data_IF_039826671131
#
_entry.id   IF_039826671131
#
_cell.length_a   1.000
_cell.length_b   1.000
_cell.length_c   1.000
_cell.angle_alpha   90.00
_cell.angle_beta   90.00
_cell.angle_gamma   90.00
#
_symmetry.space_group_name_H-M   'P 1'
#
loop_
_entity.id
_entity.type
_entity.pdbx_description
1 polymer ?
#
# COMPACT_ATOMS: atom_id res chain seq x y z
N UNK A 1 48.04 -74.30 6.30
CA UNK A 1 47.78 -73.06 5.86
C UNK A 1 46.41 -72.64 5.05
N UNK A 2 45.49 -72.96 5.81
CA UNK A 2 44.09 -73.03 5.62
C UNK A 2 43.43 -72.39 6.53
N UNK A 3 43.70 -71.96 7.80
CA UNK A 3 42.43 -71.46 8.80
C UNK A 3 41.98 -70.13 8.12
N UNK A 4 42.99 -69.11 7.37
CA UNK A 4 42.43 -67.93 7.11
C UNK A 4 41.34 -67.33 5.87
N UNK A 5 41.50 -68.67 5.42
CA UNK A 5 39.96 -67.99 4.35
C UNK A 5 38.51 -68.55 4.96
N UNK A 6 38.48 -69.51 5.91
CA UNK A 6 37.23 -69.87 6.66
C UNK A 6 37.15 -68.76 7.75
N UNK A 7 37.84 -67.90 8.48
CA UNK A 7 37.20 -66.58 9.01
C UNK A 7 36.71 -65.53 8.18
N UNK A 8 37.54 -65.73 6.89
CA UNK A 8 37.27 -64.12 6.44
C UNK A 8 35.73 -64.90 5.50
N UNK A 9 35.31 -65.45 5.61
CA UNK A 9 33.72 -66.13 5.17
C UNK A 9 32.78 -65.70 6.19
N UNK A 10 33.28 -66.34 7.03
CA UNK A 10 32.20 -65.60 8.66
C UNK A 10 32.48 -64.18 8.58
N UNK A 11 33.14 -63.77 8.55
CA UNK A 11 33.64 -61.92 8.72
C UNK A 11 33.06 -61.43 8.13
N UNK A 12 32.63 -61.90 7.02
CA UNK A 12 31.86 -61.24 5.62
C UNK A 12 30.26 -61.43 5.88
N UNK A 13 30.00 -62.59 6.64
CA UNK A 13 28.71 -63.08 6.11
C UNK A 13 28.18 -62.28 7.60
N UNK A 14 29.06 -62.11 9.29
CA UNK A 14 28.46 -61.10 9.60
C UNK A 14 28.55 -59.86 9.30
N UNK A 15 29.34 -59.21 8.87
CA UNK A 15 29.36 -57.77 8.06
C UNK A 15 28.11 -58.13 7.46
N UNK A 16 27.80 -58.36 6.17
CA UNK A 16 26.44 -58.50 5.46
C UNK A 16 25.11 -58.60 6.27
N UNK A 17 25.10 -59.57 7.66
CA UNK A 17 23.85 -59.18 8.15
C UNK A 17 23.74 -58.57 8.93
N UNK A 18 25.16 -57.70 9.12
CA UNK A 18 25.00 -56.74 10.27
C UNK A 18 24.41 -55.20 9.01
N UNK A 19 25.19 -55.46 7.94
CA UNK A 19 24.86 -54.08 7.39
C UNK A 19 23.24 -54.19 6.95
N UNK A 20 22.74 -55.78 6.71
CA UNK A 20 21.11 -55.82 6.25
C UNK A 20 20.62 -55.65 6.94
N UNK A 21 20.72 -55.43 8.56
CA UNK A 21 20.04 -55.49 9.43
C UNK A 21 19.81 -53.92 9.85
N UNK A 22 21.03 -53.05 9.86
CA UNK A 22 21.39 -51.54 10.13
C UNK A 22 20.47 -51.02 8.96
N UNK A 23 20.06 -51.13 7.99
CA UNK A 23 19.68 -50.72 6.40
C UNK A 23 18.16 -51.29 6.57
N UNK A 24 17.69 -52.09 7.17
CA UNK A 24 16.27 -52.58 7.63
C UNK A 24 15.90 -52.01 8.50
N UNK A 25 16.97 -51.59 9.57
CA UNK A 25 16.54 -50.98 10.87
C UNK A 25 16.60 -49.09 10.34
N UNK A 26 17.30 -48.86 9.42
CA UNK A 26 17.03 -47.53 8.70
C UNK A 26 15.64 -47.23 8.47
N UNK A 27 15.41 -48.54 7.48
CA UNK A 27 14.38 -48.47 6.05
C UNK A 27 12.97 -48.58 7.51
N UNK A 28 12.58 -49.36 8.96
CA UNK A 28 12.06 -49.03 9.19
C UNK A 28 11.60 -47.84 10.34
N UNK A 29 12.73 -47.07 10.42
CA UNK A 29 12.67 -45.66 10.79
C UNK A 29 12.18 -44.54 9.70
N UNK A 30 12.54 -44.67 8.77
CA UNK A 30 12.19 -44.07 7.54
C UNK A 30 10.64 -44.37 6.82
N UNK A 31 10.02 -45.57 7.24
CA UNK A 31 8.80 -46.19 6.53
C UNK A 31 7.98 -45.99 7.46
N UNK A 32 7.82 -45.83 8.87
CA UNK A 32 7.41 -44.66 9.98
C UNK A 32 7.72 -43.04 9.93
N UNK A 33 7.26 -42.44 8.48
CA UNK A 33 7.29 -41.49 8.67
C UNK A 33 6.73 -41.13 10.10
N UNK A 34 7.30 -40.16 10.72
CA UNK A 34 7.06 -39.40 11.85
C UNK A 34 5.80 -39.08 12.46
N UNK A 35 5.35 -39.03 13.69
CA UNK A 35 4.02 -38.54 13.80
C UNK A 35 4.40 -37.35 13.79
N UNK A 36 4.99 -36.28 13.66
CA UNK A 36 5.62 -35.32 13.85
C UNK A 36 5.00 -34.99 11.95
N UNK A 37 5.84 -35.94 10.97
CA UNK A 37 5.87 -35.57 9.86
C UNK A 37 4.48 -35.54 9.12
N UNK A 38 3.84 -36.17 9.78
CA UNK A 38 2.26 -36.58 9.47
C UNK A 38 0.85 -35.55 10.21
N UNK A 39 1.78 -34.79 11.16
CA UNK A 39 0.85 -33.56 12.00
C UNK A 39 1.30 -32.41 11.24
N UNK A 40 2.84 -32.29 10.56
CA UNK A 40 2.83 -31.23 9.90
C UNK A 40 2.48 -31.12 8.71
N UNK A 41 2.32 -32.34 7.78
CA UNK A 41 1.70 -32.80 6.49
C UNK A 41 0.02 -32.19 6.49
N UNK A 42 -0.42 -32.38 7.64
CA UNK A 42 -1.95 -32.27 7.46
C UNK A 42 -2.09 -30.97 8.06
N UNK A 43 -1.06 -30.61 8.62
CA UNK A 43 -1.34 -28.61 9.18
C UNK A 43 -1.22 -27.90 7.77
N UNK A 44 -0.16 -28.35 6.99
CA UNK A 44 0.47 -27.60 5.97
C UNK A 44 -0.56 -27.75 4.86
N UNK A 45 -1.59 -28.78 4.69
CA UNK A 45 -2.62 -29.15 3.63
C UNK A 45 -3.99 -28.62 4.40
N UNK A 46 -4.01 -28.40 5.96
CA UNK A 46 -4.83 -27.32 6.21
C UNK A 46 -5.30 -26.02 5.78
N UNK A 47 -3.92 -25.58 5.57
CA UNK A 47 -3.59 -24.01 5.46
C UNK A 47 -3.81 -23.94 4.10
N UNK A 48 -3.73 -24.95 2.89
CA UNK A 48 -2.82 -24.50 1.86
C UNK A 48 -4.31 -23.73 1.20
N UNK A 49 -5.68 -23.69 1.47
CA UNK A 49 -7.14 -23.20 0.80
C UNK A 49 -6.90 -21.73 1.41
N UNK A 50 -6.42 -21.51 2.89
CA UNK A 50 -6.37 -20.23 3.76
C UNK A 50 -5.36 -19.50 2.92
N UNK A 51 -3.91 -20.34 2.39
CA UNK A 51 -2.77 -19.36 2.17
C UNK A 51 -2.96 -18.95 0.96
N UNK A 52 -3.90 -19.51 -0.04
CA UNK A 52 -4.28 -19.23 -1.32
C UNK A 52 -5.28 -17.96 -1.53
N UNK A 53 -6.55 -17.91 -0.28
CA UNK A 53 -7.54 -16.90 -0.50
C UNK A 53 -6.68 -15.66 -0.02
N UNK A 54 -6.06 -16.06 0.78
CA UNK A 54 -5.79 -14.34 1.78
C UNK A 54 -5.09 -13.40 0.70
N UNK A 55 -3.88 -13.97 -0.23
CA UNK A 55 -3.18 -13.09 -0.95
C UNK A 55 -4.23 -12.16 -2.08
N UNK A 56 -5.41 -12.92 -2.66
CA UNK A 56 -6.20 -12.95 -3.86
C UNK A 56 -7.28 -11.64 -3.25
N UNK A 57 -7.69 -11.53 -2.02
CA UNK A 57 -8.09 -10.88 -1.16
C UNK A 57 -7.76 -9.28 -0.93
N UNK A 58 -6.33 -9.37 -0.54
CA UNK A 58 -5.64 -8.53 -0.22
C UNK A 58 -5.55 -8.15 -1.72
N UNK A 59 -4.76 -8.53 -2.77
CA UNK A 59 -4.69 -7.73 -4.05
C UNK A 59 -6.11 -7.07 -4.82
N UNK A 60 -7.12 -7.79 -4.69
CA UNK A 60 -8.38 -7.16 -5.00
C UNK A 60 -8.41 -6.35 -4.98
N UNK A 61 -8.23 -5.95 -2.98
CA UNK A 61 -9.52 -5.10 -2.26
C UNK A 61 -8.19 -3.83 -2.66
N UNK A 62 -7.18 -3.91 -2.26
CA UNK A 62 -6.22 -2.69 -2.92
C UNK A 62 -5.99 -2.42 -4.40
N UNK A 63 -6.03 -3.18 -5.45
CA UNK A 63 -6.27 -2.52 -6.63
C UNK A 63 -7.30 -1.70 -6.90
N UNK A 64 -9.04 -1.81 -6.17
CA UNK A 64 -9.62 -1.35 -6.47
C UNK A 64 -9.30 0.18 -5.35
N UNK A 65 -8.98 0.27 -4.29
CA UNK A 65 -8.47 1.46 -3.76
C UNK A 65 -7.49 2.27 -4.32
N UNK A 66 -6.41 1.67 -5.00
CA UNK A 66 -5.61 2.62 -5.74
C UNK A 66 -6.21 3.32 -6.99
N UNK A 67 -7.09 2.49 -8.02
CA UNK A 67 -7.66 2.85 -8.86
C UNK A 67 -8.65 3.58 -8.38
N UNK A 68 -9.42 3.74 -7.32
CA UNK A 68 -9.77 5.09 -6.89
C UNK A 68 -9.56 6.24 -6.20
N UNK A 69 -8.31 6.28 -5.75
CA UNK A 69 -7.59 7.14 -4.94
C UNK A 69 -6.58 7.84 -6.25
N UNK A 70 -6.20 7.12 -7.17
CA UNK A 70 -5.40 7.65 -8.36
C UNK A 70 -6.89 8.99 -9.38
N UNK A 71 -7.92 8.20 -9.58
CA UNK A 71 -9.23 9.36 -9.77
C UNK A 71 -9.19 9.97 -9.22
N UNK A 72 -9.99 10.25 -7.58
CA UNK A 72 -9.75 11.32 -7.32
C UNK A 72 -8.95 12.05 -6.77
N UNK A 73 -7.66 11.53 -6.17
CA UNK A 73 -6.37 12.63 -6.68
C UNK A 73 -6.26 13.87 -7.71
N UNK A 74 -6.76 13.19 -8.87
CA UNK A 74 -6.87 13.53 -10.17
C UNK A 74 -8.17 14.56 -9.80
N UNK A 75 -9.25 14.42 -9.72
CA UNK A 75 -10.50 15.08 -9.21
C UNK A 75 -10.16 15.93 -8.87
N UNK A 76 -9.29 15.82 -7.49
CA UNK A 76 -9.08 17.04 -6.28
C UNK A 76 -7.90 17.44 -6.71
N UNK A 77 -7.03 17.65 -7.73
CA UNK A 77 -5.60 18.36 -8.36
C UNK A 77 -6.92 19.60 -9.20
N UNK A 78 -8.11 18.95 -10.30
CA UNK A 78 -8.21 19.90 -10.79
C UNK A 78 -9.39 21.11 -10.18
N UNK A 79 -9.71 20.90 -9.06
CA UNK A 79 -10.21 21.54 -8.20
C UNK A 79 -9.42 22.88 -7.80
N UNK A 80 -7.86 22.33 -7.47
CA UNK A 80 -7.07 22.93 -6.87
C UNK A 80 -6.53 23.54 -7.57
N UNK A 81 -5.93 23.47 -9.16
CA UNK A 81 -5.66 24.45 -10.05
C UNK A 81 -6.77 25.56 -10.31
N UNK A 82 -8.07 25.37 -10.52
CA UNK A 82 -9.42 25.88 -10.36
C UNK A 82 -9.34 26.82 -9.40
N UNK A 83 -8.74 26.76 -8.31
CA UNK A 83 -9.47 27.69 -7.10
C UNK A 83 -7.62 28.34 -6.63
N UNK A 84 -6.74 27.71 -7.45
CA UNK A 84 -5.23 28.76 -7.14
C UNK A 84 -5.58 29.92 -8.27
N UNK A 85 -6.11 30.25 -9.23
CA UNK A 85 -6.60 31.15 -9.66
C UNK A 85 -7.57 32.17 -8.90
N UNK A 86 -8.07 31.91 -8.03
CA UNK A 86 -9.12 32.85 -7.24
C UNK A 86 -7.62 33.17 -5.94
N UNK A 87 -7.14 32.86 -5.42
CA UNK A 87 -6.09 33.06 -4.34
C UNK A 87 -4.64 34.02 -5.65
N UNK A 88 -4.91 34.09 -6.68
CA UNK A 88 -3.87 34.80 -7.70
C UNK A 88 -4.57 36.29 -8.03
N UNK A 89 -4.31 37.17 -7.95
CA UNK A 89 -5.16 38.85 -8.33
C UNK A 89 -5.47 38.02 -10.02
N UNK A 90 -6.83 38.39 -10.35
CA UNK A 90 -7.41 38.49 -11.30
C UNK A 90 -6.93 39.09 -12.09
N UNK A 91 -6.16 39.37 -12.95
CA UNK A 91 -6.11 39.92 -14.44
C UNK A 91 -6.81 40.55 -15.29
N UNK A 92 -8.05 39.95 -15.23
CA UNK A 92 -9.44 40.61 -15.42
C UNK A 92 -10.16 42.06 -14.75
N UNK A 93 -9.93 41.84 -13.59
CA UNK A 93 -10.22 42.65 -12.39
C UNK A 93 -9.52 44.31 -12.53
N UNK A 94 -7.83 43.43 -12.21
CA UNK A 94 -6.88 44.45 -12.42
C UNK A 94 -7.22 45.81 -14.01
N UNK A 95 -7.49 45.19 -15.07
CA UNK A 95 -7.70 45.20 -16.15
C UNK A 95 -8.83 45.80 -16.53
N UNK A 96 -9.97 45.91 -15.67
CA UNK A 96 -11.12 46.47 -15.57
C UNK A 96 -11.10 48.23 -14.44
N UNK A 97 -10.27 47.82 -13.27
CA UNK A 97 -9.82 49.02 -12.34
C UNK A 97 -9.12 49.73 -13.20
N UNK A 98 -7.88 49.61 -14.29
CA UNK A 98 -7.42 50.33 -15.16
C UNK A 98 -8.04 50.83 -16.22
N UNK A 99 -9.00 50.27 -17.09
CA UNK A 99 -10.26 50.84 -17.82
C UNK A 99 -11.06 51.90 -17.50
N UNK A 100 -11.39 51.79 -16.31
CA UNK A 100 -12.01 52.28 -15.13
C UNK A 100 -10.95 54.23 -15.02
N UNK A 101 -9.93 53.87 -14.65
CA UNK A 101 -9.56 54.62 -14.16
C UNK A 101 -9.00 55.62 -15.61
N UNK A 102 -8.59 54.94 -16.90
CA UNK A 102 -7.77 55.60 -17.91
C UNK A 102 -9.30 56.30 -18.78
N UNK A 103 -10.92 55.94 -18.29
CA UNK A 103 -11.83 55.89 -18.82
C UNK A 103 -12.26 57.45 -17.73
N UNK A 104 -11.97 57.60 -16.68
CA UNK A 104 -11.94 58.53 -15.59
C UNK A 104 -11.19 59.81 -15.57
N UNK A 105 -10.23 59.13 -16.16
CA UNK A 105 -9.04 60.36 -17.00
C UNK A 105 -9.13 60.75 -18.13
N UNK A 106 -9.73 59.98 -18.88
CA UNK A 106 -10.11 60.68 -20.29
C UNK A 106 -11.50 61.89 -20.51
N UNK A 107 -12.30 61.21 -19.36
CA UNK A 107 -13.79 62.41 -19.45
C UNK A 107 -13.41 63.31 -18.42
N UNK A 108 -12.77 63.82 -17.54
CA UNK A 108 -12.50 64.83 -16.88
C UNK A 108 -11.04 65.04 -17.01
N UNK A 109 -10.63 66.31 -18.07
CA UNK A 109 -9.46 66.85 -18.60
C UNK A 109 -9.28 67.79 -18.06
N UNK A 110 -9.51 67.95 -16.61
CA UNK A 110 -9.47 69.59 -15.59
C UNK A 110 -8.74 68.75 -14.27
N UNK A 111 -9.07 67.68 -14.05
CA UNK A 111 -8.44 67.37 -12.54
C UNK A 111 -6.84 66.95 -12.82
N UNK A 112 -6.22 67.36 -12.11
CA UNK A 112 -4.97 67.12 -12.15
C UNK A 112 -4.74 65.15 -12.08
N UNK A 113 -3.76 64.76 -13.14
CA UNK A 113 -3.68 63.64 -12.60
C UNK A 113 -2.93 63.82 -11.34
N UNK A 114 -3.83 63.23 -10.36
CA UNK A 114 -3.20 63.02 -8.98
C UNK A 114 -2.52 61.63 -9.15
N UNK A 115 -1.57 61.35 -9.13
CA UNK A 115 -0.83 59.95 -9.13
C UNK A 115 -0.91 59.92 -7.50
N UNK A 116 -2.42 59.00 -7.81
CA UNK A 116 -2.80 58.03 -6.54
C UNK A 116 -2.31 56.76 -7.35
N UNK A 117 -1.16 56.83 -7.01
CA UNK A 117 -0.28 55.54 -6.86
C UNK A 117 -1.33 54.63 -5.38
N UNK A 118 -2.73 54.64 -5.74
CA UNK A 118 -3.58 53.54 -4.99
C UNK A 118 -2.27 52.84 -4.72
N UNK A 119 -1.71 52.94 -3.50
CA UNK A 119 -0.87 51.76 -2.93
C UNK A 119 -1.10 50.43 -3.11
N UNK A 120 -0.97 49.28 -4.29
CA UNK A 120 -1.75 48.41 -4.17
C UNK A 120 -2.03 48.02 -3.09
N UNK A 121 -3.28 47.68 -2.32
CA UNK A 121 -3.77 47.12 -1.14
C UNK A 121 -3.41 45.89 -1.41
N UNK A 122 -2.16 44.86 -0.80
CA UNK A 122 -1.75 43.70 -1.22
C UNK A 122 -2.63 42.72 -1.27
N UNK A 123 -2.76 42.19 -2.29
CA UNK A 123 -3.69 41.20 -2.05
C UNK A 123 -4.16 40.47 -1.07
N UNK A 124 -5.44 40.28 -0.68
CA UNK A 124 -5.36 39.59 0.99
C UNK A 124 -6.64 38.27 0.23
N UNK A 125 -5.80 37.48 0.30
CA UNK A 125 -6.85 36.25 -0.08
C UNK A 125 -8.18 36.18 0.98
N UNK A 126 -9.37 35.51 0.24
CA UNK A 126 -10.42 35.57 1.53
C UNK A 126 -10.13 34.40 2.11
N UNK A 127 -9.99 34.41 3.38
CA UNK A 127 -9.70 33.55 4.48
C UNK A 127 -10.43 31.76 4.07
N UNK A 128 -11.62 31.80 3.66
CA UNK A 128 -12.79 30.69 3.30
C UNK A 128 -11.76 30.29 2.14
N UNK A 129 -11.27 30.95 1.08
CA UNK A 129 -10.39 30.09 0.32
C UNK A 129 -9.04 29.60 0.43
N UNK A 130 -8.27 30.50 1.06
CA UNK A 130 -7.07 29.79 2.03
C UNK A 130 -7.63 28.61 1.99
N UNK A 131 -8.26 28.32 3.55
CA UNK A 131 -8.77 27.25 4.19
C UNK A 131 -9.55 25.97 3.05
N UNK A 132 -10.14 26.23 2.73
CA UNK A 132 -10.25 25.46 0.95
C UNK A 132 -9.77 24.62 0.61
N UNK A 133 -8.21 25.61 0.22
CA UNK A 133 -7.32 24.74 -0.90
C UNK A 133 -6.66 24.22 0.63
N UNK A 134 -6.01 24.64 1.45
CA UNK A 134 -5.56 23.99 2.45
C UNK A 134 -6.09 22.62 3.27
N UNK A 135 -7.67 22.54 3.08
CA UNK A 135 -8.28 21.12 3.10
C UNK A 135 -7.83 20.43 1.88
N UNK A 136 -8.30 20.88 0.59
CA UNK A 136 -7.85 20.15 -0.91
C UNK A 136 -6.48 19.63 -0.94
N UNK A 137 -5.34 20.08 -0.55
CA UNK A 137 -3.92 19.57 -0.29
C UNK A 137 -3.82 18.75 0.92
N UNK A 138 -4.47 18.77 1.81
CA UNK A 138 -4.40 17.85 2.42
C UNK A 138 -5.23 16.09 2.35
N UNK A 139 -6.47 16.75 1.71
CA UNK A 139 -7.15 15.47 1.02
C UNK A 139 -6.40 14.68 0.08
N UNK A 140 -5.77 15.69 -1.13
CA UNK A 140 -4.38 15.48 -1.57
C UNK A 140 -3.50 14.49 -0.81
N UNK A 141 -2.98 14.79 0.25
CA UNK A 141 -1.46 13.91 0.51
C UNK A 141 -2.29 12.91 1.55
N UNK A 142 -3.58 12.72 1.86
CA UNK A 142 -3.77 12.04 2.46
C UNK A 142 -4.67 10.70 1.18
N UNK A 143 -4.68 11.07 0.12
CA UNK A 143 -5.57 10.08 -0.89
C UNK A 143 -3.47 9.40 -1.43
N UNK A 144 -2.72 10.10 -2.01
CA UNK A 144 -1.03 9.95 -1.81
C UNK A 144 -0.90 8.93 -0.73
N UNK A 145 -1.03 9.11 0.24
CA UNK A 145 -0.50 8.05 1.30
C UNK A 145 -1.21 6.92 1.36
N UNK A 146 -2.49 6.55 1.32
CA UNK A 146 -3.28 5.71 0.82
C UNK A 146 -3.05 4.63 -0.29
N UNK A 147 -3.10 5.67 -1.72
CA UNK A 147 -1.86 4.46 -2.75
C UNK A 147 -1.18 3.87 -2.28
N UNK A 148 0.24 4.82 -1.80
CA UNK A 148 1.17 3.82 -1.24
C UNK A 148 1.29 2.99 0.16
N UNK A 149 0.51 3.13 0.86
CA UNK A 149 -0.41 2.29 1.63
C UNK A 149 -0.68 1.16 0.78
N UNK A 150 -1.56 1.31 -0.28
CA UNK A 150 -1.95 0.12 -1.13
C UNK A 150 -1.21 -0.81 -1.73
N UNK A 151 -0.01 0.58 -2.16
CA UNK A 151 1.04 -0.70 -3.01
C UNK A 151 1.92 -1.33 -2.07
N UNK A 152 2.34 -0.73 -0.81
CA UNK A 152 2.98 -1.68 0.06
C UNK A 152 2.56 -2.86 0.51
N UNK A 153 1.24 -3.11 0.91
CA UNK A 153 -0.23 -4.36 0.48
C UNK A 153 0.11 -5.12 -0.35
N UNK A 154 0.14 -4.69 -1.65
CA UNK A 154 -0.22 -5.22 -2.76
C UNK A 154 2.16 -5.95 -3.05
N UNK A 155 2.25 -5.36 -2.66
CA UNK A 155 4.12 -5.75 -2.32
C UNK A 155 4.12 -7.13 -1.44
N UNK A 156 4.17 -6.60 -0.45
CA UNK A 156 3.91 -7.88 0.72
C UNK A 156 2.73 -9.09 0.09
N UNK A 157 1.92 -8.90 -0.53
CA UNK A 157 1.24 -10.22 -1.42
C UNK A 157 1.53 -10.70 -1.76
N UNK A 158 2.43 -9.82 -2.72
CA UNK A 158 3.23 -11.12 -3.69
C UNK A 158 4.62 -11.62 -3.27
N UNK A 159 5.08 -11.09 -2.41
CA UNK A 159 6.13 -11.66 -1.52
C UNK A 159 5.98 -12.76 -0.84
N UNK A 160 4.53 -12.50 -0.20
CA UNK A 160 4.11 -13.56 0.68
C UNK A 160 3.64 -15.19 -0.38
N UNK A 161 3.25 -14.67 -1.42
CA UNK A 161 3.09 -15.65 -2.40
C UNK A 161 4.03 -16.43 -2.85
N UNK A 162 5.07 -15.46 -3.06
CA UNK A 162 6.43 -15.45 -3.92
C UNK A 162 7.43 -16.67 -2.94
N UNK A 163 7.00 -16.21 -1.25
CA UNK A 163 7.88 -17.02 -0.40
C UNK A 163 7.14 -18.46 -0.02
N UNK A 164 5.99 -18.77 -0.16
CA UNK A 164 5.46 -20.04 -0.04
C UNK A 164 5.67 -20.59 -1.42
N UNK A 165 5.62 -20.38 -2.47
CA UNK A 165 5.97 -20.68 -3.63
C UNK A 165 6.98 -21.49 -4.00
N UNK A 166 8.09 -20.52 -3.78
CA UNK A 166 9.75 -20.70 -3.88
C UNK A 166 10.38 -21.98 -3.45
N UNK A 167 9.61 -22.31 -2.29
CA UNK A 167 10.09 -23.46 -1.33
C UNK A 167 9.36 -24.75 -1.72
N UNK A 168 8.06 -24.60 -2.33
CA UNK A 168 7.84 -26.32 -3.00
C UNK A 168 8.94 -27.21 -3.09
N UNK A 169 9.72 -26.50 -4.59
CA UNK A 169 10.85 -27.07 -5.24
C UNK A 169 12.15 -27.53 -4.57
N UNK A 170 11.86 -26.79 -3.06
CA UNK A 170 13.35 -27.38 -2.26
C UNK A 170 13.49 -28.79 -1.60
N UNK A 171 14.32 -29.68 -1.65
CA UNK A 171 14.24 -31.06 -0.28
C UNK A 171 14.40 -31.04 0.86
N UNK A 172 13.28 -30.16 1.54
CA UNK A 172 13.55 -29.53 2.65
C UNK A 172 12.19 -30.44 3.34
N UNK A 173 13.02 -30.95 4.54
CA UNK A 173 11.73 -31.85 5.26
C UNK A 173 11.00 -30.98 5.74
N UNK A 174 9.75 -31.85 5.82
CA UNK A 174 8.31 -31.34 5.62
C UNK A 174 8.03 -30.34 7.51
N UNK A 175 8.82 -30.82 8.37
CA UNK A 175 8.93 -30.17 9.61
C UNK A 175 9.63 -28.37 9.42
N UNK A 176 10.31 -28.21 8.70
CA UNK A 176 11.29 -27.28 8.14
C UNK A 176 10.09 -26.32 7.59
N UNK A 177 9.42 -26.62 6.72
CA UNK A 177 8.82 -26.11 5.73
C UNK A 177 7.57 -25.42 6.92
N UNK A 178 7.23 -26.52 7.87
CA UNK A 178 5.59 -26.02 8.57
C UNK A 178 6.37 -24.84 9.51
N UNK A 179 7.24 -24.77 10.30
CA UNK A 179 8.01 -23.85 10.90
C UNK A 179 8.47 -22.36 10.53
N UNK A 180 8.57 -22.90 9.19
CA UNK A 180 8.98 -21.47 8.39
C UNK A 180 7.93 -20.31 8.15
N UNK A 181 6.78 -21.64 7.54
CA UNK A 181 4.77 -21.12 6.73
C UNK A 181 4.83 -20.35 8.37
N UNK A 182 4.70 -20.52 9.58
CA UNK A 182 3.92 -20.83 10.81
C UNK A 182 4.69 -19.16 11.04
N UNK A 183 6.50 -19.42 11.12
CA UNK A 183 7.05 -17.72 11.39
C UNK A 183 6.63 -17.01 10.50
N UNK A 184 6.60 -17.02 9.11
CA UNK A 184 6.07 -15.70 8.24
C UNK A 184 4.71 -15.64 8.24
N UNK A 185 4.01 -16.29 8.71
CA UNK A 185 2.41 -16.06 8.61
C UNK A 185 2.12 -15.15 10.67
N UNK A 186 2.80 -16.15 11.67
CA UNK A 186 3.04 -15.07 12.55
C UNK A 186 3.86 -13.71 12.19
N UNK A 187 4.71 -13.95 11.16
CA UNK A 187 4.79 -12.92 11.36
C UNK A 187 3.66 -11.45 10.17
N UNK A 188 2.71 -11.86 9.40
CA UNK A 188 2.12 -11.20 8.76
C UNK A 188 0.89 -10.75 10.22
N UNK A 189 0.86 -11.73 10.45
CA UNK A 189 -0.39 -11.77 11.63
C UNK A 189 0.04 -10.28 12.77
N UNK A 190 1.30 -10.94 13.24
CA UNK A 190 2.21 -9.45 14.09
C UNK A 190 2.46 -8.15 13.64
N UNK A 191 2.72 -7.88 12.14
CA UNK A 191 2.82 -6.84 11.55
C UNK A 191 1.35 -5.80 11.10
N UNK A 192 0.25 -6.53 11.43
CA UNK A 192 -1.60 -6.45 11.26
C UNK A 192 -1.80 -5.90 10.17
N UNK A 193 -1.28 -6.68 8.71
CA UNK A 193 -1.96 -6.33 7.54
C UNK A 193 -3.89 -6.38 7.65
N UNK A 194 -4.14 -7.01 8.82
CA UNK A 194 -5.47 -6.66 8.67
C UNK A 194 -5.68 -5.18 9.06
N UNK A 195 -4.70 -4.88 9.98
CA UNK A 195 -5.22 -3.08 10.40
C UNK A 195 -4.75 -2.16 9.43
N UNK A 196 -3.48 -2.41 8.54
CA UNK A 196 -2.91 -1.69 7.33
C UNK A 196 -4.40 -1.31 6.47
N UNK A 197 -4.58 -2.45 6.25
CA UNK A 197 -6.00 -2.27 5.16
C UNK A 197 -6.97 -1.41 6.11
N UNK A 198 -7.42 -1.71 7.00
CA UNK A 198 -9.02 -0.76 7.76
C UNK A 198 -8.23 0.57 7.97
N UNK A 199 -6.92 0.25 8.17
CA UNK A 199 -6.06 2.14 8.21
C UNK A 199 -6.70 2.63 6.62
N UNK A 200 -6.56 1.89 5.77
CA UNK A 200 -6.09 2.66 4.58
C UNK A 200 -7.85 2.86 4.04
N UNK A 201 -8.98 2.15 4.29
CA UNK A 201 -10.01 2.26 3.79
C UNK A 201 -10.27 3.81 5.03
N UNK A 202 -10.12 3.93 6.24
CA UNK A 202 -10.50 4.71 6.80
C UNK A 202 -9.50 6.34 6.33
N UNK A 203 -8.22 6.27 5.85
CA UNK A 203 -7.96 7.25 4.92
C UNK A 203 -8.57 7.37 3.86
N UNK A 204 -9.10 6.72 2.99
CA UNK A 204 -10.05 6.97 1.77
C UNK A 204 -10.86 8.07 2.21
N UNK A 205 -11.85 7.74 3.60
CA UNK A 205 -12.99 8.07 3.36
C UNK A 205 -12.88 9.68 4.33
N UNK A 206 -11.48 9.43 5.36
CA UNK A 206 -11.21 11.21 5.56
C UNK A 206 -10.54 12.24 4.23
N UNK A 207 -10.35 11.71 3.17
CA UNK A 207 -9.81 11.98 2.27
C UNK A 207 -10.92 12.86 1.62
N UNK A 208 -11.74 11.86 1.38
CA UNK A 208 -13.42 12.45 0.70
C UNK A 208 -14.21 13.27 1.29
N UNK A 209 -13.79 13.38 2.63
CA UNK A 209 -14.56 13.94 3.81
C UNK A 209 -13.79 15.54 3.97
N UNK A 210 -12.56 15.37 3.71
CA UNK A 210 -11.46 16.89 3.58
C UNK A 210 -12.21 17.58 2.36
N UNK A 211 -12.14 16.73 1.35
CA UNK A 211 -12.61 17.38 0.25
C UNK A 211 -13.93 17.82 0.09
N UNK A 212 -14.58 17.20 0.29
CA UNK A 212 -16.33 17.57 0.64
C UNK A 212 -16.24 19.11 1.85
N UNK A 213 -15.57 18.97 2.88
CA UNK A 213 -15.78 20.06 3.26
C UNK A 213 -15.31 21.36 2.43
N UNK A 214 -13.68 21.54 2.05
CA UNK A 214 -13.56 22.28 1.20
C UNK A 214 -14.43 22.67 -0.09
N UNK A 215 -15.14 21.84 -0.88
CA UNK A 215 -16.04 21.83 -1.52
C UNK A 215 -17.10 22.71 -1.21
N UNK A 216 -17.94 22.50 0.21
CA UNK A 216 -19.09 23.56 0.66
C UNK A 216 -18.40 24.70 1.12
N UNK A 217 -17.21 24.67 1.92
CA UNK A 217 -16.28 26.51 1.44
C UNK A 217 -16.20 27.13 0.31
N UNK A 218 -16.22 26.51 -0.25
CA UNK A 218 -15.94 27.22 -1.86
C UNK A 218 -16.92 27.57 -2.45
N UNK A 219 -18.09 26.83 -2.45
CA UNK A 219 -19.30 27.23 -2.74
C UNK A 219 -20.03 28.15 -2.24
N UNK A 220 -19.72 27.92 -0.74
CA UNK A 220 -20.47 29.03 0.14
C UNK A 220 -20.79 30.78 -0.59
N UNK A 221 -19.63 31.33 -0.39
CA UNK A 221 -19.51 32.54 -1.02
C UNK A 221 -19.73 32.90 -2.30
N UNK A 222 -20.45 31.63 -3.11
CA UNK A 222 -20.90 31.74 -4.56
C UNK A 222 -22.27 32.15 -4.61
N UNK A 223 -22.98 31.81 -3.33
CA UNK A 223 -24.50 31.97 -3.39
C UNK A 223 -24.97 33.29 -2.47
N UNK A 224 -23.82 34.08 -2.19
CA UNK A 224 -24.38 35.35 -1.64
C UNK A 224 -23.80 36.13 -2.54
N UNK A 225 -23.64 35.84 -3.98
CA UNK A 225 -24.10 37.17 -5.07
C UNK A 225 -25.03 36.86 -6.12
#
# INVERSE_FOLDING_TARGET
MSTSAGDNKELLSALDQLLAKYWDEKEESAREKTTGDKFWGTYLRAMKDEDEARPKDWDGNTGSILTFTGLFAATVAAFVIESYKSLSHDSGDQTVVLLTQLLAASTNSSANPVTSSQAANPFRAPLPAVIANALWFCSLVVALACSLLATLVQQWSRDYVRDIARRESLDETIISRALNHLYIRTGVDRYGMDAVVDLIVALVHLAVILFAAGLLLFLFPINDV
#
